data_IF_602807884363
#
_entry.id   IF_602807884363
#
_cell.length_a   1.000
_cell.length_b   1.000
_cell.length_c   1.000
_cell.angle_alpha   90.00
_cell.angle_beta   90.00
_cell.angle_gamma   90.00
#
_symmetry.space_group_name_H-M   'P 1'
#
loop_
_entity.id
_entity.type
_entity.pdbx_description
1 polymer ?
#
# COMPACT_ATOMS: atom_id res chain seq x y z
N UNK A 1 -11.40 6.04 14.66
CA UNK A 1 -10.39 5.93 13.85
C UNK A 1 -10.53 5.22 12.00
N UNK A 2 -11.29 4.28 12.32
CA UNK A 2 -11.79 3.47 10.95
C UNK A 2 -12.74 4.48 9.80
N UNK A 3 -13.84 5.37 10.21
CA UNK A 3 -14.04 6.22 9.91
C UNK A 3 -13.53 7.23 8.95
N UNK A 4 -12.58 7.37 9.31
CA UNK A 4 -11.76 8.53 8.27
C UNK A 4 -11.23 8.29 7.32
N UNK A 5 -10.37 6.48 7.42
CA UNK A 5 -10.19 6.33 6.02
C UNK A 5 -11.14 5.83 4.54
N UNK A 6 -12.45 5.21 5.78
CA UNK A 6 -13.92 5.13 4.74
C UNK A 6 -14.04 6.20 3.42
N UNK A 7 -13.88 7.22 4.50
CA UNK A 7 -15.00 8.18 3.49
C UNK A 7 -13.73 9.50 2.21
N UNK A 8 -12.48 9.06 3.03
CA UNK A 8 -11.86 10.38 1.82
C UNK A 8 -10.49 9.85 1.42
N UNK A 9 -10.36 9.82 0.06
CA UNK A 9 -9.12 10.09 -0.71
C UNK A 9 -8.83 9.31 -1.71
N UNK A 10 -9.41 7.92 -1.80
CA UNK A 10 -9.54 6.84 -2.42
C UNK A 10 -10.04 6.97 -3.97
N UNK A 11 -9.15 6.38 -5.11
CA UNK A 11 -9.46 6.58 -5.98
C UNK A 11 -8.98 5.24 -7.01
N UNK A 12 -9.71 5.12 -8.00
CA UNK A 12 -9.39 4.08 -9.12
C UNK A 12 -7.62 4.39 -9.98
N UNK A 13 -7.24 4.06 -10.02
CA UNK A 13 -6.38 4.48 -10.88
C UNK A 13 -6.36 4.25 -12.79
N UNK A 14 -7.36 3.63 -12.84
CA UNK A 14 -8.06 3.73 -14.51
C UNK A 14 -8.63 4.94 -14.84
N UNK A 15 -9.10 4.88 -13.85
CA UNK A 15 -10.09 6.82 -14.66
C UNK A 15 -9.85 7.57 -13.17
N UNK A 16 -9.58 7.58 -12.28
CA UNK A 16 -9.53 8.37 -11.31
C UNK A 16 -10.38 8.82 -10.63
N UNK A 17 -11.82 8.29 -10.61
CA UNK A 17 -12.85 7.85 -9.99
C UNK A 17 -12.68 7.93 -8.61
N UNK A 18 -13.36 8.61 -7.70
CA UNK A 18 -13.19 8.48 -6.29
C UNK A 18 -14.08 7.04 -6.06
N UNK A 19 -13.83 6.20 -4.91
CA UNK A 19 -14.57 5.01 -4.02
C UNK A 19 -14.65 4.70 -2.95
N UNK A 20 -15.70 4.77 -2.40
CA UNK A 20 -15.67 4.04 -0.81
C UNK A 20 -15.04 2.55 -0.99
N UNK A 21 -13.33 3.04 -0.11
CA UNK A 21 -12.73 1.60 -0.42
C UNK A 21 -13.46 0.24 0.00
N UNK A 22 -13.67 0.28 1.08
CA UNK A 22 -14.07 -0.99 1.43
C UNK A 22 -15.54 -1.81 0.84
N UNK A 23 -16.05 -0.53 -0.04
CA UNK A 23 -17.82 -0.90 -0.70
C UNK A 23 -17.17 -1.34 -1.79
N UNK A 24 -15.93 -0.87 -2.64
CA UNK A 24 -15.36 -1.37 -4.14
C UNK A 24 -15.02 -2.68 -3.82
N UNK A 25 -13.72 -2.60 -2.49
CA UNK A 25 -12.89 -4.02 -2.45
C UNK A 25 -14.19 -5.14 -2.41
N UNK A 26 -14.89 -4.61 -1.50
CA UNK A 26 -16.10 -6.05 -1.06
C UNK A 26 -16.99 -6.42 -2.43
N UNK A 27 -17.35 -5.49 -3.09
CA UNK A 27 -18.31 -5.57 -4.42
C UNK A 27 -16.99 -6.50 -5.56
N UNK A 28 -15.87 -6.28 -5.78
CA UNK A 28 -14.99 -6.88 -6.50
C UNK A 28 -15.08 -8.27 -5.84
N UNK A 29 -14.68 -8.67 -4.76
CA UNK A 29 -14.66 -10.00 -4.35
C UNK A 29 -15.79 -10.87 -4.18
N UNK A 30 -17.01 -10.09 -3.49
CA UNK A 30 -18.23 -10.53 -3.80
C UNK A 30 -18.63 -11.25 -5.74
N UNK A 31 -18.17 -10.47 -6.51
CA UNK A 31 -18.59 -10.58 -7.79
C UNK A 31 -17.25 -11.97 -8.25
N UNK A 32 -15.94 -12.15 -7.32
CA UNK A 32 -14.87 -12.92 -8.10
C UNK A 32 -13.82 -12.81 -6.64
N UNK A 33 -14.33 -13.91 -5.50
CA UNK A 33 -13.72 -14.37 -4.80
C UNK A 33 -12.12 -15.13 -4.65
N UNK A 34 -12.04 -15.30 -6.25
CA UNK A 34 -10.49 -15.82 -6.56
C UNK A 34 -9.46 -14.53 -6.44
N UNK A 35 -10.22 -13.42 -6.27
CA UNK A 35 -9.06 -12.42 -6.54
C UNK A 35 -8.34 -11.99 -5.22
N UNK A 36 -7.04 -12.05 -5.29
CA UNK A 36 -6.12 -11.52 -4.43
C UNK A 36 -6.20 -10.23 -4.12
N UNK A 37 -5.72 -10.11 -2.84
CA UNK A 37 -5.56 -8.30 -2.56
C UNK A 37 -4.48 -8.37 -1.69
N UNK A 38 -3.67 -7.72 -2.49
CA UNK A 38 -2.00 -6.86 -1.82
C UNK A 38 -2.00 -5.17 -1.26
N UNK A 39 -1.61 -4.66 0.16
CA UNK A 39 -1.81 -3.05 0.27
C UNK A 39 -0.10 -3.12 0.06
N UNK A 40 -0.16 -1.89 -0.59
CA UNK A 40 1.62 -1.25 -0.42
C UNK A 40 1.95 0.09 -0.40
N UNK A 41 2.55 0.63 0.19
CA UNK A 41 3.11 2.32 -0.24
C UNK A 41 4.48 2.28 -0.52
N UNK A 42 4.73 3.67 -1.07
CA UNK A 42 5.64 4.27 -1.57
C UNK A 42 5.64 5.82 -1.03
N UNK A 43 6.72 6.57 -1.18
CA UNK A 43 6.95 7.91 -0.79
C UNK A 43 7.88 8.58 -1.98
N UNK A 44 7.52 9.26 -1.95
CA UNK A 44 8.44 10.42 -3.01
C UNK A 44 9.00 11.83 -1.98
N UNK A 45 9.77 12.14 -1.95
CA UNK A 45 10.15 13.65 -1.31
C UNK A 45 10.43 14.80 -2.41
N UNK A 46 9.39 16.05 -2.91
CA UNK A 46 9.30 16.78 -3.43
C UNK A 46 10.15 18.31 -2.74
N UNK A 47 10.06 19.43 -3.19
CA UNK A 47 11.26 20.26 -2.34
C UNK A 47 10.59 20.92 -1.12
N UNK A 48 9.29 20.64 -0.65
CA UNK A 48 9.34 21.17 1.16
C UNK A 48 8.36 20.01 1.44
N UNK A 49 7.62 18.89 1.03
CA UNK A 49 6.55 17.94 1.52
C UNK A 49 7.14 16.37 0.70
N UNK A 50 6.90 15.69 1.89
CA UNK A 50 7.16 14.34 1.20
C UNK A 50 5.32 13.85 1.04
N UNK A 51 5.07 13.35 -0.23
CA UNK A 51 3.97 12.50 -0.85
C UNK A 51 4.20 11.39 -0.63
N UNK A 52 2.96 10.15 0.19
CA UNK A 52 3.19 9.31 0.62
C UNK A 52 2.02 8.94 -0.48
N UNK A 53 1.75 7.59 -1.47
CA UNK A 53 0.68 6.96 -2.00
C UNK A 53 0.46 5.16 -1.67
N UNK A 54 -0.28 5.49 -0.87
CA UNK A 54 -0.98 3.63 -0.94
C UNK A 54 -2.25 3.14 -1.15
N UNK A 55 -1.87 1.73 -1.78
CA UNK A 55 -2.51 1.29 -3.06
C UNK A 55 -2.96 0.03 -2.58
N UNK A 56 -3.98 -0.73 -2.95
CA UNK A 56 -4.92 -1.63 -2.94
C UNK A 56 -4.61 -2.26 -4.11
N UNK A 57 -4.51 -3.80 -4.29
CA UNK A 57 -3.95 -3.96 -5.87
C UNK A 57 -4.91 -5.23 -5.39
N UNK A 58 -5.81 -5.55 -6.09
CA UNK A 58 -6.96 -6.58 -6.90
C UNK A 58 -6.21 -7.04 -7.60
N UNK A 59 -5.88 -8.33 -7.38
CA UNK A 59 -5.44 -8.78 -8.66
C UNK A 59 -6.49 -10.16 -9.10
N UNK A 60 -6.66 -10.45 -10.26
CA UNK A 60 -7.90 -11.27 -10.97
C UNK A 60 -6.64 -12.55 -11.59
N UNK A 61 -7.28 -13.69 -11.44
CA UNK A 61 -6.53 -14.95 -11.85
C UNK A 61 -6.14 -14.39 -13.44
N UNK A 62 -7.09 -14.05 -14.09
CA UNK A 62 -6.64 -14.24 -15.92
C UNK A 62 -6.58 -12.60 -16.30
N UNK A 63 -7.85 -11.79 -15.59
CA UNK A 63 -7.76 -10.37 -16.27
C UNK A 63 -6.76 -9.07 -15.44
N UNK A 64 -5.60 -9.30 -15.52
CA UNK A 64 -4.69 -8.80 -14.76
C UNK A 64 -4.94 -7.94 -13.20
N UNK A 65 -4.92 -6.70 -13.06
CA UNK A 65 -4.96 -6.53 -11.50
C UNK A 65 -6.20 -4.67 -11.58
N UNK A 66 -6.71 -4.38 -11.27
CA UNK A 66 -7.66 -2.98 -10.68
C UNK A 66 -6.76 -2.18 -9.28
N UNK A 67 -6.38 -1.17 -9.77
CA UNK A 67 -5.58 -0.32 -8.71
C UNK A 67 -6.06 0.71 -7.97
N UNK A 68 -6.88 0.47 -6.71
CA UNK A 68 -7.46 1.60 -5.70
C UNK A 68 -6.02 2.46 -5.13
N UNK A 69 -5.97 3.47 -4.86
CA UNK A 69 -5.47 4.52 -4.10
C UNK A 69 -4.98 5.75 -3.71
N UNK A 70 -4.36 6.46 -2.29
CA UNK A 70 -4.99 7.02 -1.62
C UNK A 70 -3.48 8.14 -1.88
N UNK A 71 -3.54 9.30 -1.85
CA UNK A 71 -2.21 10.40 -2.13
C UNK A 71 -2.18 11.19 -0.88
N UNK A 72 -1.14 11.53 0.08
CA UNK A 72 -1.21 12.47 1.00
C UNK A 72 0.23 12.91 1.16
N UNK A 73 0.09 14.32 1.45
CA UNK A 73 1.10 15.00 1.31
C UNK A 73 1.31 15.05 3.25
N UNK A 74 2.75 14.94 3.44
CA UNK A 74 3.22 15.00 5.07
C UNK A 74 4.51 16.04 5.14
N UNK A 75 4.95 16.77 5.86
CA UNK A 75 5.96 17.31 5.91
C UNK A 75 7.24 16.61 5.60
N UNK A 76 8.04 17.18 4.59
CA UNK A 76 9.36 16.52 4.04
C UNK A 76 9.80 15.62 5.28
N UNK A 77 9.93 14.62 4.87
CA UNK A 77 10.93 13.49 5.91
C UNK A 77 12.14 13.57 5.19
N UNK A 78 13.34 14.00 5.51
CA UNK A 78 14.93 13.78 4.76
C UNK A 78 15.46 12.04 5.65
N UNK A 79 15.32 11.82 6.43
CA UNK A 79 15.63 10.38 7.33
C UNK A 79 14.94 9.16 6.48
N UNK A 80 15.79 8.75 5.89
CA UNK A 80 15.48 7.30 5.41
C UNK A 80 14.64 6.52 6.05
N UNK A 81 15.32 6.01 7.50
CA UNK A 81 14.69 4.96 8.26
C UNK A 81 13.17 5.58 8.30
N UNK A 82 12.67 6.41 8.94
CA UNK A 82 11.62 7.33 9.26
C UNK A 82 10.56 7.48 8.07
N UNK A 83 10.82 7.77 6.77
CA UNK A 83 10.35 7.63 5.58
C UNK A 83 9.99 6.45 5.24
N UNK A 84 10.95 5.27 5.20
CA UNK A 84 10.16 4.14 4.98
C UNK A 84 9.39 3.33 5.96
N UNK A 85 9.58 3.75 7.14
CA UNK A 85 8.73 3.24 8.31
C UNK A 85 6.69 4.23 8.58
N UNK A 86 7.36 4.75 7.70
CA UNK A 86 5.78 5.70 7.50
C UNK A 86 5.50 5.01 5.89
N UNK A 87 5.68 4.16 5.06
CA UNK A 87 5.69 3.81 4.10
C UNK A 87 5.21 2.00 4.81
N UNK A 88 5.37 1.76 5.83
CA UNK A 88 4.71 0.48 6.39
C UNK A 88 3.55 0.43 6.93
N UNK A 89 3.69 1.59 8.27
CA UNK A 89 2.68 2.30 8.86
C UNK A 89 1.30 2.25 7.93
N UNK A 90 1.22 3.08 7.07
CA UNK A 90 0.37 3.37 5.82
C UNK A 90 -0.33 2.28 5.68
N UNK A 91 0.63 1.20 5.21
CA UNK A 91 0.20 0.35 4.54
C UNK A 91 -0.44 -0.97 6.05
N UNK A 92 -0.23 -1.03 6.52
CA UNK A 92 -0.50 -1.71 7.68
C UNK A 92 -2.07 -1.18 8.18
N UNK A 93 -2.11 0.41 8.22
CA UNK A 93 -3.61 0.90 8.47
C UNK A 93 -4.72 0.60 7.52
N UNK A 94 -4.34 0.68 5.96
CA UNK A 94 -5.11 0.10 5.41
C UNK A 94 -6.08 -1.22 5.09
N UNK A 95 -4.77 -2.23 5.51
CA UNK A 95 -4.45 -3.71 5.64
C UNK A 95 -5.44 -3.74 6.93
N UNK A 96 -5.52 -3.23 8.12
CA UNK A 96 -5.81 -3.12 9.48
C UNK A 96 -7.25 -3.01 8.50
N UNK A 97 -7.86 -1.87 8.22
CA UNK A 97 -9.23 -1.12 7.91
C UNK A 97 -9.88 -2.09 7.19
N UNK A 98 -9.15 -3.10 6.02
CA UNK A 98 -9.88 -3.88 5.24
C UNK A 98 -10.17 -4.94 6.18
N UNK A 99 -9.13 -5.40 6.62
CA UNK A 99 -9.16 -6.65 7.60
C UNK A 99 -10.73 -6.50 9.14
N UNK A 100 -10.51 -5.50 9.78
CA UNK A 100 -10.97 -5.20 10.85
C UNK A 100 -12.12 -4.62 11.03
N UNK A 101 -12.31 -4.21 9.89
CA UNK A 101 -14.21 -3.77 9.58
C UNK A 101 -14.71 -4.12 8.52
N UNK A 102 -13.70 -4.60 7.11
CA UNK A 102 -14.43 -5.28 6.33
C UNK A 102 -14.51 -6.93 5.93
N UNK A 103 -13.18 -7.41 6.86
CA UNK A 103 -13.63 -9.00 7.10
C UNK A 103 -13.09 -9.81 5.45
N UNK A 104 -11.73 -8.50 5.26
CA UNK A 104 -11.34 -8.77 3.62
C UNK A 104 -10.06 -9.56 3.96
N UNK A 105 -9.78 -10.98 3.54
CA UNK A 105 -8.26 -11.47 3.47
C UNK A 105 -7.61 -11.00 2.96
N UNK A 106 -6.24 -9.91 2.95
CA UNK A 106 -5.09 -9.18 3.01
C UNK A 106 -4.15 -10.59 2.57
N UNK A 107 -3.58 -10.99 1.19
CA UNK A 107 -2.89 -11.85 0.71
C UNK A 107 -1.42 -11.31 1.14
N UNK A 108 -1.32 -9.97 1.14
CA UNK A 108 0.23 -9.54 1.67
C UNK A 108 0.37 -8.32 1.68
N UNK A 109 1.29 -7.69 2.47
CA UNK A 109 1.94 -6.31 3.03
C UNK A 109 3.20 -6.01 1.84
N UNK A 110 3.00 -5.62 0.62
CA UNK A 110 4.26 -5.37 0.25
C UNK A 110 5.20 -3.97 1.13
N UNK A 111 6.19 -4.34 0.76
CA UNK A 111 7.04 -3.11 1.28
C UNK A 111 8.38 -3.07 0.21
N UNK A 112 8.84 -1.88 -0.18
CA UNK A 112 10.23 -1.73 -0.66
C UNK A 112 11.11 -1.46 0.23
N UNK A 113 11.50 -3.01 0.56
CA UNK A 113 12.35 -2.62 1.53
C UNK A 113 13.09 -4.32 1.09
N UNK A 114 14.79 -4.47 1.01
CA UNK A 114 15.47 -5.31 0.34
C UNK A 114 16.00 -5.85 1.68
N UNK A 115 15.77 -7.53 1.51
CA UNK A 115 16.75 -8.41 2.40
C UNK A 115 18.33 -8.30 2.53
N UNK A 116 18.55 -7.96 1.47
CA UNK A 116 20.17 -7.53 1.41
C UNK A 116 20.63 -6.41 1.76
N UNK A 117 21.86 -6.80 2.92
CA UNK A 117 22.76 -5.86 3.67
C UNK A 117 23.53 -4.55 2.74
N UNK A 118 23.56 -5.04 1.11
CA UNK A 118 24.00 -4.00 0.84
C UNK A 118 23.15 -2.76 0.13
N UNK A 119 21.95 -3.19 0.86
CA UNK A 119 20.89 -1.73 0.36
C UNK A 119 20.40 -0.82 1.30
N UNK A 120 20.28 0.17 1.29
CA UNK A 120 20.06 1.12 2.68
C UNK A 120 18.75 0.54 3.35
N UNK A 121 17.86 0.53 2.71
CA UNK A 121 16.70 0.21 2.86
C UNK A 121 16.85 -1.40 3.74
N UNK A 122 18.02 -2.16 4.11
CA UNK A 122 17.43 -3.32 4.75
C UNK A 122 18.00 -2.73 5.88
N UNK A 123 18.48 -1.98 6.55
CA UNK A 123 18.54 -1.35 7.79
C UNK A 123 17.01 -1.71 8.50
N UNK A 124 15.85 -1.89 7.73
CA UNK A 124 14.80 -1.99 8.55
C UNK A 124 14.19 -3.17 8.02
N UNK A 125 14.60 -3.97 7.10
CA UNK A 125 13.93 -5.61 7.46
C UNK A 125 13.31 -5.91 8.38
N UNK A 126 14.22 -6.75 9.03
CA UNK A 126 13.91 -7.10 10.06
C UNK A 126 12.61 -6.54 11.18
N UNK A 127 12.91 -5.35 11.47
CA UNK A 127 11.93 -4.58 12.01
C UNK A 127 10.55 -4.44 11.55
N UNK A 128 10.34 -4.19 10.17
CA UNK A 128 9.26 -4.35 9.65
C UNK A 128 8.36 -5.58 8.92
N UNK A 129 9.27 -6.44 8.63
CA UNK A 129 8.87 -8.02 9.01
C UNK A 129 8.33 -8.01 10.19
N UNK A 130 8.84 -8.10 11.39
CA UNK A 130 8.52 -8.70 12.07
C UNK A 130 7.54 -7.78 12.46
N UNK A 131 7.28 -6.13 12.63
CA UNK A 131 6.13 -5.73 13.16
C UNK A 131 4.94 -5.78 12.65
N UNK A 132 4.73 -6.69 11.11
CA UNK A 132 3.91 -6.93 9.73
C UNK A 132 3.62 -8.22 10.15
N UNK A 133 4.32 -8.61 10.89
CA UNK A 133 4.02 -10.53 11.17
C UNK A 133 3.30 -10.59 12.62
N UNK A 134 3.46 -9.11 13.81
CA UNK A 134 2.84 -9.10 14.54
C UNK A 134 1.23 -8.96 14.83
N UNK A 135 0.72 -8.22 14.01
CA UNK A 135 -0.09 -8.04 13.50
C UNK A 135 -1.11 -9.38 12.65
N UNK A 136 -0.36 -10.51 12.46
CA UNK A 136 -0.60 -11.51 11.50
C UNK A 136 -1.02 -11.10 10.03
N UNK A 137 -0.23 -10.66 9.39
CA UNK A 137 -0.15 -10.55 7.84
C UNK A 137 0.94 -11.00 7.62
N UNK A 138 0.73 -11.18 5.94
CA UNK A 138 1.99 -11.93 5.52
C UNK A 138 3.03 -10.52 4.71
N UNK A 139 4.42 -10.45 5.22
CA UNK A 139 5.47 -9.33 4.71
C UNK A 139 5.86 -9.85 3.04
N UNK A 140 5.94 -9.20 2.13
CA UNK A 140 6.26 -9.40 0.91
C UNK A 140 7.40 -8.31 0.89
N UNK A 141 8.83 -8.68 0.65
CA UNK A 141 9.58 -7.79 0.99
C UNK A 141 10.51 -8.12 -0.40
N UNK A 142 11.63 -7.36 -0.90
CA UNK A 142 12.70 -7.65 -2.23
C UNK A 142 13.15 -9.13 -1.57
N UNK A 143 13.74 -9.97 -2.31
CA UNK A 143 13.04 -9.85 -4.53
C UNK A 143 12.12 -10.25 -4.78
N UNK A 144 10.82 -10.28 -3.75
CA UNK A 144 9.52 -10.93 -4.26
C UNK A 144 9.05 -9.72 -5.36
N UNK A 145 8.09 -10.70 -6.17
CA UNK A 145 6.44 -9.33 -7.07
C UNK A 145 5.94 -8.45 -5.50
N UNK A 146 6.43 -7.04 -5.89
CA UNK A 146 5.73 -6.36 -4.87
C UNK A 146 4.42 -5.54 -6.38
N UNK A 147 3.21 -6.06 -6.80
CA UNK A 147 2.56 -5.47 -7.36
C UNK A 147 2.20 -4.13 -6.29
N UNK A 148 1.56 -4.18 -5.41
CA UNK A 148 0.84 -2.86 -4.68
C UNK A 148 2.00 -1.91 -4.70
N UNK A 149 3.42 -2.00 -4.10
CA UNK A 149 4.58 -1.00 -3.76
C UNK A 149 4.72 -0.22 -5.43
N UNK A 150 4.94 -1.21 -6.28
CA UNK A 150 5.10 -0.73 -7.64
C UNK A 150 4.35 -0.33 -7.89
N UNK A 151 2.73 -0.16 -7.79
CA UNK A 151 1.87 0.81 -8.42
C UNK A 151 1.91 2.20 -7.58
N UNK A 152 1.97 1.96 -5.98
CA UNK A 152 2.18 2.94 -5.24
C UNK A 152 3.31 4.10 -5.86
N UNK A 153 4.73 3.70 -6.24
CA UNK A 153 5.56 4.61 -6.95
C UNK A 153 5.40 4.97 -8.11
N UNK A 154 4.46 4.48 -9.01
CA UNK A 154 3.81 5.01 -10.04
C UNK A 154 3.32 5.95 -10.38
N UNK A 155 2.40 6.13 -9.15
CA UNK A 155 1.49 7.18 -8.31
C UNK A 155 2.46 8.22 -7.76
N UNK A 156 3.29 8.40 -6.92
CA UNK A 156 4.19 9.41 -6.35
C UNK A 156 4.94 9.56 -7.69
N UNK A 157 5.29 9.31 -9.00
CA UNK A 157 5.78 9.66 -9.57
C UNK A 157 4.88 10.33 -10.33
N UNK A 158 3.53 10.18 -10.38
CA UNK A 158 2.64 11.08 -12.06
C UNK A 158 2.81 12.41 -11.50
N UNK A 159 3.79 13.04 -11.16
CA UNK A 159 3.51 14.85 -11.03
C UNK A 159 4.33 15.24 -12.68
N UNK A 160 4.59 14.98 -13.20
CA UNK A 160 5.47 14.80 -14.44
C UNK A 160 5.17 14.87 -16.07
N UNK A 161 4.22 15.41 -16.24
CA UNK A 161 3.32 16.30 -17.39
C UNK A 161 3.33 17.27 -16.79
#
# INVERSE_FOLDING_TARGET
MGDQLAQNGFKRMMDGQHVDLLDHVRAVLDSDPSVTVYVGSDSHNRSHHTVYATTVVLRFHENGAQVIYRRERAPKVNDLWTRLWGEVERSLEVARYLSDTGQVLIHGIDMDINSDERFPSNKLHTAAVGYIRSYGYEPHTKPELLPATWAANVLCNRGRH
#
